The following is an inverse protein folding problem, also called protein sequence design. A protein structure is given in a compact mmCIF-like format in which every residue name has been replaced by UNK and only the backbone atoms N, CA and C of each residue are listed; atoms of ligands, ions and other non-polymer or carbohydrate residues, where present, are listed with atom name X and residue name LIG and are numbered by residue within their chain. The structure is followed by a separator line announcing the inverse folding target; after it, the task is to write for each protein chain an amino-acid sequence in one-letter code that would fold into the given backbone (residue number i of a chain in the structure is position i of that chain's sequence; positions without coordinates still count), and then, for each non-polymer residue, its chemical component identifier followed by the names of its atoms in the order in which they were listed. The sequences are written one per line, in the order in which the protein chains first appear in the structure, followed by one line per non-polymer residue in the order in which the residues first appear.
data_IF_596770135650
#
_entry.id   IF_596770135650
#
_cell.length_a   1.000
_cell.length_b   1.000
_cell.length_c   1.000
_cell.angle_alpha   90.00
_cell.angle_beta   90.00
_cell.angle_gamma   90.00
#
_symmetry.space_group_name_H-M   'P 1'
#
loop_
_entity.id
_entity.type
_entity.pdbx_description
1 polymer ?
#
# COMPACT_ATOMS: atom_id res chain seq x y z
N UNK A 1 -0.11 9.46 9.51
CA UNK A 1 -0.90 8.08 10.15
C UNK A 1 -1.10 7.28 8.76
N UNK A 2 -2.15 7.82 8.08
CA UNK A 2 -2.78 7.43 6.54
C UNK A 2 -1.84 6.74 5.55
N UNK A 3 -0.33 7.18 6.00
CA UNK A 3 -0.04 6.03 4.93
C UNK A 3 0.54 4.68 5.15
N UNK A 4 0.43 3.94 6.34
CA UNK A 4 0.71 3.25 7.22
C UNK A 4 -0.29 2.90 7.37
N UNK A 5 -1.93 3.26 7.04
CA UNK A 5 -3.07 2.38 7.58
C UNK A 5 -3.42 1.31 6.49
N UNK A 6 -3.05 1.09 5.68
CA UNK A 6 -2.92 -0.17 4.70
C UNK A 6 -2.17 -1.77 5.57
N UNK A 7 -0.91 -1.37 6.27
CA UNK A 7 -0.37 -2.44 6.46
C UNK A 7 -0.71 -2.03 8.13
N UNK A 8 -0.99 -1.42 8.54
CA UNK A 8 -1.45 -1.66 10.11
C UNK A 8 -2.38 -2.31 10.56
N UNK A 9 -3.83 -1.71 9.52
CA UNK A 9 -5.35 -2.40 9.25
C UNK A 9 -5.43 -3.60 8.42
N UNK A 10 -4.33 -4.30 7.92
CA UNK A 10 -4.42 -5.50 7.06
C UNK A 10 -4.41 -6.77 7.97
N UNK A 11 -5.35 -7.47 7.62
CA UNK A 11 -5.34 -8.63 9.02
C UNK A 11 -3.97 -9.89 8.20
N UNK A 12 -3.47 -9.74 7.11
CA UNK A 12 -2.13 -10.58 6.88
C UNK A 12 -1.31 -10.29 7.95
N UNK A 13 -0.92 -8.74 8.24
CA UNK A 13 0.44 -8.49 9.71
C UNK A 13 0.54 -9.42 10.61
N UNK A 14 1.26 -10.27 10.48
CA UNK A 14 1.97 -10.70 12.05
C UNK A 14 1.57 -10.33 13.10
N UNK A 15 0.67 -10.88 14.13
CA UNK A 15 0.48 -9.29 15.49
C UNK A 15 1.74 -9.22 15.78
N UNK A 16 2.69 -9.83 16.17
CA UNK A 16 4.01 -9.29 16.74
C UNK A 16 4.55 -8.33 15.65
N UNK A 17 4.71 -8.59 14.51
CA UNK A 17 5.25 -7.24 13.51
C UNK A 17 4.34 -5.84 13.49
N UNK A 18 2.68 -5.98 13.96
CA UNK A 18 2.02 -5.16 13.87
C UNK A 18 2.40 -4.55 15.04
N UNK A 19 2.80 -4.84 16.04
CA UNK A 19 2.71 -4.65 17.64
C UNK A 19 4.13 -3.77 17.39
N UNK A 20 5.35 -4.38 16.92
CA UNK A 20 6.39 -4.00 16.42
C UNK A 20 6.53 -2.35 15.81
N UNK A 21 5.89 -2.34 14.63
CA UNK A 21 5.13 -0.56 14.18
C UNK A 21 4.26 -0.06 14.84
N UNK A 22 3.88 -0.27 15.86
CA UNK A 22 2.87 0.62 16.80
C UNK A 22 3.88 0.99 18.13
N UNK A 23 4.62 0.43 18.32
CA UNK A 23 5.28 0.61 19.12
C UNK A 23 6.52 1.36 19.42
N UNK A 24 7.06 1.96 17.53
CA UNK A 24 8.47 2.63 17.79
C UNK A 24 7.69 3.29 17.24
N UNK A 25 6.68 4.18 16.95
CA UNK A 25 6.59 5.58 16.90
C UNK A 25 7.62 6.71 17.18
N UNK A 26 7.87 7.81 16.40
CA UNK A 26 7.68 7.97 14.86
C UNK A 26 8.61 7.04 13.82
N UNK A 27 8.05 7.09 12.68
CA UNK A 27 8.35 6.29 11.96
C UNK A 27 8.72 7.87 10.38
N UNK A 28 9.49 6.98 10.12
CA UNK A 28 10.64 7.84 8.93
C UNK A 28 10.29 7.59 7.65
N UNK A 29 10.10 8.45 6.35
CA UNK A 29 9.86 7.82 5.28
C UNK A 29 10.75 8.57 4.19
N UNK A 30 11.03 8.70 2.89
CA UNK A 30 11.07 9.99 2.42
C UNK A 30 10.22 10.68 1.55
N UNK A 31 10.52 12.07 2.17
CA UNK A 31 9.14 13.11 1.60
C UNK A 31 8.08 12.66 0.13
N UNK A 32 9.49 12.94 -0.93
CA UNK A 32 8.97 12.99 -2.30
C UNK A 32 8.25 11.70 -2.66
N UNK A 33 9.09 10.42 -2.09
CA UNK A 33 8.74 9.13 -2.52
C UNK A 33 7.43 8.57 -1.92
N UNK A 34 7.15 9.10 -0.44
CA UNK A 34 5.81 9.33 -0.03
C UNK A 34 4.82 9.80 -0.40
N UNK A 35 4.89 11.18 -1.28
CA UNK A 35 3.57 12.07 -2.26
C UNK A 35 3.80 11.17 -3.23
N UNK A 36 4.94 10.79 -4.18
CA UNK A 36 4.54 10.13 -5.39
C UNK A 36 3.32 8.76 -4.70
N UNK A 37 3.77 8.15 -4.42
CA UNK A 37 2.94 7.11 -4.07
C UNK A 37 1.55 7.37 -3.64
N UNK A 38 1.20 8.55 -2.78
CA UNK A 38 -0.34 9.40 -2.31
C UNK A 38 -0.66 9.26 -3.69
N UNK A 39 -0.05 10.05 -4.80
CA UNK A 39 -0.75 10.91 -5.83
C UNK A 39 -1.15 9.95 -6.57
N UNK A 40 -0.37 8.37 -7.01
CA UNK A 40 -0.66 6.77 -7.42
C UNK A 40 -2.05 6.21 -7.21
N UNK A 41 -2.05 6.49 -5.71
CA UNK A 41 -2.98 6.08 -4.56
C UNK A 41 -4.24 6.54 -5.15
N UNK A 42 -4.32 8.28 -5.38
CA UNK A 42 -5.27 8.92 -5.20
C UNK A 42 -6.13 8.23 -7.14
N UNK A 43 -5.24 8.16 -7.97
CA UNK A 43 -5.27 7.64 -8.84
C UNK A 43 -5.98 6.46 -9.72
N UNK A 44 -5.41 5.37 -8.60
CA UNK A 44 -5.88 4.34 -8.53
C UNK A 44 -7.44 3.83 -7.82
N UNK A 45 -7.57 4.08 -6.90
CA UNK A 45 -8.72 4.03 -5.86
C UNK A 45 -9.39 5.21 -5.35
N UNK A 46 -9.00 6.76 -5.76
CA UNK A 46 -9.13 7.87 -5.61
C UNK A 46 -9.47 8.19 -4.31
N UNK A 47 -9.37 9.30 -3.68
CA UNK A 47 -9.64 10.04 -2.45
C UNK A 47 -10.62 9.40 -1.70
N UNK A 48 -10.81 8.76 -0.05
CA UNK A 48 -11.91 9.09 0.65
C UNK A 48 -12.23 10.20 1.44
N UNK A 49 -13.07 10.69 0.38
CA UNK A 49 -13.59 12.30 0.67
C UNK A 49 -14.73 12.29 2.39
N UNK A 50 -14.17 12.60 3.06
CA UNK A 50 -14.69 12.36 4.16
C UNK A 50 -16.16 13.54 4.12
N UNK A 51 -17.22 12.25 4.62
CA UNK A 51 -18.69 12.84 5.17
C UNK A 51 -19.01 14.09 4.30
N UNK A 52 -19.53 13.77 3.14
CA UNK A 52 -21.48 14.02 3.39
C UNK A 52 -21.90 13.85 1.98
N UNK A 53 -23.13 13.19 2.14
CA UNK A 53 -23.52 13.04 0.86
C UNK A 53 -23.37 11.56 0.73
N UNK A 54 -24.51 10.46 0.30
CA UNK A 54 -25.15 9.58 0.04
C UNK A 54 -25.09 9.74 -1.38
N UNK A 55 -24.08 9.67 -2.28
CA UNK A 55 -23.78 8.78 -3.37
C UNK A 55 -22.87 7.43 -3.70
N UNK A 56 -23.54 7.06 -4.74
CA UNK A 56 -22.70 5.15 -4.72
C UNK A 56 -21.13 5.63 -4.47
N UNK A 57 -20.63 5.05 -3.67
CA UNK A 57 -19.00 4.60 -3.48
C UNK A 57 -18.93 4.26 -4.66
N UNK A 58 -18.08 4.58 -5.74
CA UNK A 58 -17.44 4.83 -6.74
C UNK A 58 -16.22 4.07 -6.33
N UNK A 59 -16.44 2.58 -6.62
CA UNK A 59 -15.08 1.73 -6.11
C UNK A 59 -13.95 2.41 -6.96
N UNK A 60 -12.85 2.54 -6.27
CA UNK A 60 -11.76 2.40 -7.34
C UNK A 60 -11.65 1.52 -8.39
N UNK A 61 -10.85 2.47 -9.11
CA UNK A 61 -10.22 1.66 -10.42
C UNK A 61 -9.73 -0.05 -10.23
N UNK A 62 -8.46 0.04 -9.33
CA UNK A 62 -8.22 -1.62 -8.64
C UNK A 62 -9.69 -2.07 -8.18
N UNK A 63 -10.20 -1.52 -7.25
CA UNK A 63 -11.52 -1.98 -6.19
C UNK A 63 -12.84 -2.97 -7.38
N UNK A 64 -12.67 -1.89 -8.75
CA UNK A 64 -13.64 -2.40 -9.57
C UNK A 64 -13.50 -3.28 -10.64
N UNK A 65 -12.21 -3.45 -11.17
CA UNK A 65 -11.69 -4.55 -11.67
C UNK A 65 -11.45 -5.85 -10.87
N UNK A 66 -11.32 -6.02 -9.48
CA UNK A 66 -10.66 -7.08 -8.53
C UNK A 66 -12.07 -7.37 -7.87
N UNK A 67 -13.37 -6.41 -7.91
CA UNK A 67 -14.50 -6.97 -7.11
C UNK A 67 -14.86 -8.07 -7.29
N UNK A 68 -15.85 -8.38 -6.10
CA UNK A 68 -16.44 -9.94 -6.27
C UNK A 68 -17.19 -10.16 -7.74
N UNK A 69 -16.85 -11.05 -8.52
CA UNK A 69 -17.82 -11.32 -10.09
C UNK A 69 -17.81 -9.91 -11.20
N UNK A 70 -16.51 -9.19 -10.78
CA UNK A 70 -16.03 -8.29 -11.89
C UNK A 70 -14.82 -9.24 -12.67
N UNK A 71 -14.13 -8.33 -13.53
CA UNK A 71 -13.56 -8.84 -14.95
C UNK A 71 -11.95 -9.52 -14.01
N UNK A 72 -11.64 -9.04 -12.82
CA UNK A 72 -10.38 -9.74 -12.49
C UNK A 72 -10.54 -10.12 -11.13
N UNK A 73 -11.73 -10.78 -10.37
CA UNK A 73 -12.16 -11.72 -9.23
C UNK A 73 -11.05 -12.79 -8.93
N UNK A 74 -10.82 -12.74 -8.38
CA UNK A 74 -9.37 -13.67 -7.23
C UNK A 74 -8.04 -13.27 -7.84
N UNK A 75 -8.20 -12.43 -8.89
CA UNK A 75 -6.46 -12.33 -9.03
C UNK A 75 -5.72 -11.57 -8.05
N UNK A 76 -4.50 -12.04 -8.53
CA UNK A 76 -3.61 -11.45 -7.60
C UNK A 76 -2.55 -9.83 -8.00
N UNK A 77 -2.28 -9.34 -7.60
CA UNK A 77 -1.79 -7.53 -7.60
C UNK A 77 -0.26 -8.09 -7.47
N UNK A 78 0.39 -8.03 -8.84
CA UNK A 78 1.80 -7.21 -8.76
C UNK A 78 2.10 -5.95 -9.16
N UNK A 79 2.62 -5.40 -8.22
CA UNK A 79 3.15 -4.22 -8.68
C UNK A 79 4.95 -3.89 -8.97
N UNK A 80 5.37 -3.78 -10.10
CA UNK A 80 6.71 -3.82 -10.36
C UNK A 80 7.21 -2.34 -10.45
N UNK A 81 8.46 -2.19 -9.90
CA UNK A 81 9.47 -0.67 -10.38
C UNK A 81 11.18 -1.09 -9.96
N UNK A 82 11.63 -0.13 -10.99
CA UNK A 82 12.71 -0.12 -11.02
C UNK A 82 13.29 1.27 -10.53
N UNK A 83 14.25 1.27 -9.41
CA UNK A 83 14.81 2.79 -9.41
C UNK A 83 13.98 3.24 -8.23
N UNK A 84 13.52 4.51 -8.42
CA UNK A 84 12.70 5.77 -7.87
C UNK A 84 11.63 4.77 -7.92
N UNK A 85 10.71 4.12 -8.76
CA UNK A 85 10.10 3.40 -8.78
C UNK A 85 9.51 2.80 -8.21
N UNK A 86 10.85 1.60 -7.89
CA UNK A 86 11.13 0.85 -7.18
C UNK A 86 10.07 1.12 -5.54
N UNK A 87 10.90 2.19 -5.26
CA UNK A 87 10.61 2.93 -4.05
C UNK A 87 9.49 3.00 -4.11
N UNK A 88 8.81 3.67 -4.82
CA UNK A 88 7.62 4.24 -5.04
C UNK A 88 6.04 3.14 -4.95
N UNK A 89 6.76 2.17 -6.07
CA UNK A 89 5.86 1.01 -5.72
C UNK A 89 5.49 0.34 -4.32
N UNK A 90 7.29 0.55 -3.79
CA UNK A 90 6.76 -0.34 -2.01
C UNK A 90 5.74 0.40 -1.70
N UNK A 91 6.06 1.85 -1.33
CA UNK A 91 5.00 2.82 -0.37
C UNK A 91 3.64 2.17 -0.90
N UNK A 92 3.30 2.58 -2.09
CA UNK A 92 1.97 1.92 -2.84
C UNK A 92 1.42 0.94 -2.61
N UNK A 93 2.24 -0.27 -2.59
CA UNK A 93 1.72 -1.38 -1.63
C UNK A 93 1.53 -1.45 -0.48
N UNK A 94 2.14 -0.53 0.39
CA UNK A 94 1.81 -0.63 1.54
C UNK A 94 0.49 0.06 1.87
N UNK A 95 0.45 1.09 0.81
CA UNK A 95 -0.88 1.95 0.90
C UNK A 95 -2.37 0.89 0.94
N UNK A 96 -2.28 0.09 -0.57
CA UNK A 96 -2.97 -0.87 -0.95
C UNK A 96 -2.96 -2.48 0.05
N UNK A 97 -2.33 -2.67 0.98
CA UNK A 97 -2.12 -3.80 1.60
C UNK A 97 -3.45 -4.52 2.16
N UNK A 98 -4.23 -3.28 2.75
CA UNK A 98 -5.05 -4.03 3.54
C UNK A 98 -5.96 -4.29 2.60
N UNK A 99 -6.39 -3.41 1.49
CA UNK A 99 -7.47 -3.66 0.32
C UNK A 99 -7.21 -5.16 -0.13
N UNK A 100 -6.26 -5.46 -0.77
CA UNK A 100 -5.36 -6.47 -1.47
C UNK A 100 -4.52 -7.07 -0.91
N UNK A 101 -5.34 -8.52 -0.09
CA UNK A 101 -3.54 -9.03 0.49
C UNK A 101 -3.39 -9.63 -0.12
N UNK A 102 -3.72 -9.95 -1.49
CA UNK A 102 -3.13 -10.70 -2.13
C UNK A 102 -1.54 -10.35 -3.34
N UNK A 103 -1.68 -8.80 -3.46
CA UNK A 103 -0.93 -7.86 -3.53
C UNK A 103 0.43 -8.46 -3.08
N UNK A 104 1.60 -8.25 -4.45
CA UNK A 104 2.81 -8.69 -4.11
C UNK A 104 3.81 -7.42 -4.69
N UNK A 105 4.94 -6.86 -4.27
CA UNK A 105 5.58 -5.99 -5.02
C UNK A 105 6.74 -6.39 -5.53
N UNK A 106 7.28 -5.94 -6.43
CA UNK A 106 8.61 -6.68 -6.76
C UNK A 106 9.77 -5.23 -7.09
N UNK A 107 10.99 -4.89 -6.40
CA UNK A 107 11.55 -3.91 -6.67
C UNK A 107 13.23 -3.67 -7.50
N UNK A 108 13.28 -3.19 -8.16
CA UNK A 108 14.61 -3.83 -8.82
C UNK A 108 15.64 -2.44 -8.67
N UNK A 109 16.96 -2.16 -7.67
CA UNK A 109 17.55 -1.13 -7.38
C UNK A 109 16.88 0.30 -6.91
N UNK A 110 15.92 -0.53 -6.00
CA UNK A 110 15.02 0.74 -5.38
C UNK A 110 15.88 1.23 -4.46
N UNK A 111 15.94 2.50 -3.94
CA UNK A 111 16.63 3.24 -2.64
C UNK A 111 15.94 2.94 -1.48
N UNK A 112 17.02 3.01 -0.40
CA UNK A 112 16.04 2.72 0.73
C UNK A 112 14.97 4.54 0.74
N UNK A 113 13.64 3.68 1.03
CA UNK A 113 12.74 5.26 1.12
C UNK A 113 11.51 4.80 2.39
N UNK A 114 12.20 4.20 3.74
CA UNK A 114 11.26 3.80 5.06
C UNK A 114 12.66 3.09 6.01
N UNK A 115 12.44 3.78 7.43
CA UNK A 115 13.03 3.03 8.06
C UNK A 115 12.75 1.28 8.43
N UNK A 116 13.51 0.92 9.11
CA UNK A 116 14.18 -0.19 9.10
C UNK A 116 12.59 -1.25 9.90
N UNK A 117 12.11 -0.60 10.69
CA UNK A 117 11.28 -1.08 11.32
C UNK A 117 9.69 -1.43 10.28
N UNK A 118 9.84 -0.42 9.48
CA UNK A 118 8.91 -0.62 8.09
C UNK A 118 9.16 -1.40 7.43
N UNK A 119 10.36 -1.37 7.09
CA UNK A 119 11.15 -1.93 5.84
C UNK A 119 10.74 -3.62 6.20
N UNK A 120 10.75 -3.97 7.57
CA UNK A 120 11.01 -5.34 8.30
C UNK A 120 9.49 -6.15 7.46
N UNK A 121 8.71 -5.39 8.28
CA UNK A 121 7.15 -5.63 8.48
C UNK A 121 6.22 -5.54 6.90
N UNK A 122 6.99 -4.99 5.74
CA UNK A 122 6.94 -5.31 4.06
C UNK A 122 7.42 -6.40 3.89
N UNK A 123 8.47 -6.96 4.35
CA UNK A 123 9.57 -8.02 4.09
C UNK A 123 8.81 -9.42 3.53
N UNK A 124 7.12 -9.86 3.70
CA UNK A 124 6.65 -10.85 3.29
C UNK A 124 5.82 -10.29 1.80
N UNK A 125 5.29 -9.17 1.54
CA UNK A 125 4.97 -8.78 0.52
C UNK A 125 5.96 -7.50 -0.77
N UNK A 126 7.05 -7.38 -0.48
CA UNK A 126 7.87 -6.65 -1.31
C UNK A 126 9.13 -7.40 -1.04
N UNK A 127 9.36 -7.62 -2.02
CA UNK A 127 10.94 -8.12 -2.95
C UNK A 127 11.73 -7.10 -3.50
N UNK A 128 13.11 -7.22 -3.20
CA UNK A 128 14.01 -5.83 -3.10
C UNK A 128 15.07 -6.52 -3.44
#
# INVERSE_FOLDING_TARGET
MDDLDGLINSDQLPPQVKEAVLSSFPHYGHAGIIESARELYTKLEGQSIHQDKSELMTAGFLSSLLGAGCECDGYNIEIVGHSLGGAVAALLGIRLYKQFPKLHVFTYGAAPCVDFVIADACSQFVTR
#
